data_IF_069404435174
#
_entry.id   IF_069404435174
#
_cell.length_a   1.000
_cell.length_b   1.000
_cell.length_c   1.000
_cell.angle_alpha   90.00
_cell.angle_beta   90.00
_cell.angle_gamma   90.00
#
_symmetry.space_group_name_H-M   'P 1'
#
loop_
_entity.id
_entity.type
_entity.pdbx_description
1 polymer ?
#
# COMPACT_ATOMS: atom_id res chain seq x y z
N UNK A 1 -3.92 -34.13 29.20
CA UNK A 1 -4.08 -32.75 29.04
C UNK A 1 -5.42 -32.31 27.82
N UNK A 2 -6.10 -32.00 28.92
CA UNK A 2 -7.54 -31.14 28.32
C UNK A 2 -7.58 -29.86 28.40
N UNK A 3 -7.12 -29.08 27.50
CA UNK A 3 -7.48 -27.47 27.61
C UNK A 3 -8.84 -27.98 26.75
N UNK A 4 -9.75 -26.66 27.30
CA UNK A 4 -10.62 -26.18 27.23
C UNK A 4 -10.50 -25.14 26.07
N UNK A 5 -10.85 -25.72 24.71
CA UNK A 5 -11.08 -24.49 23.67
C UNK A 5 -11.69 -23.62 23.44
N UNK A 6 -11.40 -21.93 23.89
CA UNK A 6 -12.23 -21.31 23.70
C UNK A 6 -11.69 -19.60 23.06
N UNK A 7 -12.27 -19.70 21.72
CA UNK A 7 -12.21 -18.75 21.05
C UNK A 7 -12.16 -17.72 21.35
N UNK A 8 -12.76 -17.53 22.50
CA UNK A 8 -13.46 -16.17 22.57
C UNK A 8 -12.42 -14.72 22.82
N UNK A 9 -11.65 -15.24 22.42
CA UNK A 9 -10.20 -14.54 22.95
C UNK A 9 -9.79 -13.19 21.62
N UNK A 10 -10.29 -14.23 20.52
CA UNK A 10 -10.01 -13.19 19.33
C UNK A 10 -11.32 -11.96 19.37
N UNK A 11 -12.36 -12.04 20.43
CA UNK A 11 -13.08 -10.83 20.56
C UNK A 11 -12.32 -9.42 21.00
N UNK A 12 -11.31 -9.55 21.48
CA UNK A 12 -10.48 -8.84 22.02
C UNK A 12 -9.78 -8.27 21.06
N UNK A 13 -9.48 -8.57 19.97
CA UNK A 13 -8.59 -8.31 18.54
C UNK A 13 -9.56 -7.36 18.12
N UNK A 14 -10.58 -7.42 18.18
CA UNK A 14 -11.79 -6.60 17.08
C UNK A 14 -11.49 -4.88 17.21
N UNK A 15 -11.26 -4.52 18.40
CA UNK A 15 -11.33 -3.33 18.35
C UNK A 15 -10.03 -2.59 17.78
N UNK A 16 -8.80 -2.93 17.99
CA UNK A 16 -7.38 -2.82 17.65
C UNK A 16 -7.33 -2.98 16.00
N UNK A 17 -8.04 -3.95 15.54
CA UNK A 17 -8.22 -4.06 14.32
C UNK A 17 -9.27 -3.17 13.59
N UNK A 18 -10.27 -3.30 14.02
CA UNK A 18 -11.13 -2.01 13.60
C UNK A 18 -10.43 -0.29 13.68
N UNK A 19 -9.67 -0.06 14.54
CA UNK A 19 -8.46 0.85 14.60
C UNK A 19 -7.96 1.24 13.47
N UNK A 20 -7.21 -0.08 13.39
CA UNK A 20 -6.38 -0.09 12.15
C UNK A 20 -6.65 -0.32 10.91
N UNK A 21 -7.68 -0.87 10.61
CA UNK A 21 -8.56 -0.56 9.75
C UNK A 21 -8.70 0.66 8.77
N UNK A 22 -9.49 1.25 10.34
CA UNK A 22 -9.99 2.86 9.42
C UNK A 22 -8.77 3.56 9.69
N UNK A 23 -7.84 3.49 10.17
CA UNK A 23 -6.56 4.22 9.75
C UNK A 23 -5.85 4.16 8.55
N UNK A 24 -5.97 2.55 8.10
CA UNK A 24 -5.02 2.66 6.62
C UNK A 24 -6.56 2.93 5.55
N UNK A 25 -7.46 2.89 5.82
CA UNK A 25 -8.96 2.60 4.67
C UNK A 25 -9.05 4.18 4.63
N UNK A 26 -9.14 4.83 5.29
CA UNK A 26 -9.46 6.63 5.23
C UNK A 26 -8.03 7.03 4.08
N UNK A 27 -6.76 7.10 4.86
CA UNK A 27 -6.13 7.28 3.60
C UNK A 27 -6.18 6.60 2.51
N UNK A 28 -5.93 5.33 2.37
CA UNK A 28 -6.14 4.71 1.03
C UNK A 28 -7.21 5.17 0.03
N UNK A 29 -8.27 5.42 0.13
CA UNK A 29 -9.06 6.21 -0.25
C UNK A 29 -8.68 7.45 -0.98
N UNK A 30 -8.18 8.29 -0.32
CA UNK A 30 -8.02 9.31 -0.52
C UNK A 30 -6.49 9.49 -1.62
N UNK A 31 -5.68 8.53 -1.19
CA UNK A 31 -4.70 7.78 -2.18
C UNK A 31 -5.26 7.66 -4.15
N UNK A 32 -5.98 6.57 -3.54
CA UNK A 32 -7.09 6.41 -4.76
C UNK A 32 -8.05 7.35 -5.76
N UNK A 33 -8.32 8.20 -4.75
CA UNK A 33 -9.18 9.65 -5.35
C UNK A 33 -8.06 10.55 -5.93
N UNK A 34 -6.83 11.16 -5.69
CA UNK A 34 -5.87 11.63 -6.40
C UNK A 34 -5.41 10.89 -7.37
N UNK A 35 -5.10 9.59 -7.46
CA UNK A 35 -4.82 8.93 -8.76
C UNK A 35 -5.83 8.87 -9.82
N UNK A 36 -6.59 9.30 -9.91
CA UNK A 36 -7.96 9.53 -11.05
C UNK A 36 -8.05 11.06 -11.83
N UNK A 37 -7.96 11.75 -10.45
CA UNK A 37 -7.52 12.92 -10.79
C UNK A 37 -6.76 13.90 -11.25
N UNK A 38 -6.59 14.80 -11.76
CA UNK A 38 -5.48 15.82 -12.27
C UNK A 38 -5.70 17.05 -11.49
N UNK A 39 -5.02 17.35 -10.77
CA UNK A 39 -5.01 18.68 -9.87
C UNK A 39 -4.23 19.96 -9.64
N UNK A 40 -4.21 20.79 -10.72
CA UNK A 40 -3.39 21.82 -11.24
C UNK A 40 -3.54 23.16 -10.34
N UNK A 41 -4.25 22.78 -9.28
CA UNK A 41 -4.16 23.99 -7.83
C UNK A 41 -5.45 23.81 -7.01
N UNK A 42 -5.33 24.72 -6.02
CA UNK A 42 -6.47 24.64 -4.90
C UNK A 42 -8.02 24.67 -5.68
N UNK A 43 -8.25 23.80 -5.65
CA UNK A 43 -10.08 23.47 -6.34
C UNK A 43 -10.06 23.18 -7.84
N UNK A 44 -9.07 23.28 -8.29
CA UNK A 44 -8.99 22.76 -9.90
C UNK A 44 -8.50 21.35 -9.96
N UNK A 45 -9.85 20.20 -9.84
CA UNK A 45 -9.47 19.24 -9.96
C UNK A 45 -10.13 18.44 -11.38
N UNK A 46 -9.29 17.91 -12.12
CA UNK A 46 -10.62 17.80 -13.53
C UNK A 46 -10.02 15.71 -13.62
N UNK A 47 -11.18 15.06 -13.65
CA UNK A 47 -11.45 13.98 -13.36
C UNK A 47 -10.79 13.32 -14.62
N UNK A 48 -9.55 12.32 -14.67
CA UNK A 48 -8.60 12.02 -16.06
C UNK A 48 -9.11 10.73 -16.25
N UNK A 49 -9.49 9.60 -14.95
CA UNK A 49 -9.85 8.44 -14.95
C UNK A 49 -8.63 7.64 -15.33
N UNK A 50 -8.41 6.61 -16.40
CA UNK A 50 -7.43 5.97 -16.06
C UNK A 50 -5.89 6.24 -16.85
N UNK A 51 -5.63 7.94 -17.95
CA UNK A 51 -4.51 8.08 -18.26
C UNK A 51 -3.34 8.47 -17.72
N UNK A 52 -3.25 8.64 -16.77
CA UNK A 52 -2.17 8.52 -15.69
C UNK A 52 -1.30 7.24 -15.85
N UNK A 53 -2.19 6.11 -15.32
CA UNK A 53 -1.89 4.70 -15.43
C UNK A 53 -0.89 4.53 -16.37
N UNK A 54 -1.40 4.71 -17.36
CA UNK A 54 -1.26 4.15 -18.69
C UNK A 54 -0.02 4.66 -19.16
N UNK A 55 0.52 6.25 -18.95
CA UNK A 55 0.98 7.03 -18.86
C UNK A 55 2.43 6.50 -18.01
N UNK A 56 2.14 6.39 -17.07
CA UNK A 56 3.39 5.83 -15.91
C UNK A 56 3.43 4.37 -16.18
N UNK A 57 2.73 3.16 -16.66
CA UNK A 57 2.79 1.94 -17.57
C UNK A 57 3.60 1.89 -18.67
N UNK A 58 3.89 2.93 -19.44
CA UNK A 58 4.44 3.09 -20.67
C UNK A 58 6.20 4.05 -20.50
N UNK A 59 6.05 4.76 -19.11
CA UNK A 59 7.44 5.42 -18.88
C UNK A 59 8.72 4.36 -18.33
N UNK A 60 9.76 4.20 -19.60
CA UNK A 60 10.79 3.27 -19.50
C UNK A 60 11.76 3.71 -18.32
N UNK A 61 11.89 4.90 -17.68
CA UNK A 61 12.47 5.68 -16.60
C UNK A 61 11.87 4.92 -15.19
N UNK A 62 10.61 4.85 -15.18
CA UNK A 62 10.23 4.10 -14.41
C UNK A 62 10.29 2.67 -14.39
N UNK A 63 10.38 1.69 -15.23
CA UNK A 63 10.61 0.75 -15.28
C UNK A 63 12.26 0.50 -15.33
N UNK A 64 13.41 0.73 -15.50
CA UNK A 64 14.55 1.34 -14.91
C UNK A 64 14.68 1.40 -13.51
N UNK A 65 13.83 2.34 -12.98
CA UNK A 65 13.62 2.67 -11.55
C UNK A 65 13.44 1.26 -10.92
N UNK A 66 12.23 0.92 -10.75
CA UNK A 66 11.30 -0.20 -10.39
C UNK A 66 12.50 -1.41 -10.28
N UNK A 67 13.32 -1.78 -11.21
CA UNK A 67 13.84 -2.92 -11.84
C UNK A 67 15.11 -2.95 -10.90
N UNK A 68 15.86 -1.94 -10.94
CA UNK A 68 17.32 -1.47 -9.77
C UNK A 68 16.21 -1.25 -8.21
N UNK A 69 15.14 -0.70 -7.68
CA UNK A 69 14.47 -0.59 -6.32
C UNK A 69 14.09 -2.62 -6.04
N UNK A 70 13.80 -3.51 -6.92
CA UNK A 70 13.74 -4.70 -6.55
C UNK A 70 15.26 -5.34 -6.18
N UNK A 71 16.49 -5.11 -7.33
CA UNK A 71 16.79 -5.72 -6.83
C UNK A 71 17.98 -5.16 -5.95
N UNK A 72 18.15 -3.90 -5.58
CA UNK A 72 18.83 -3.91 -4.09
C UNK A 72 17.67 -3.90 -3.23
N UNK A 73 16.26 -4.32 -3.18
CA UNK A 73 15.34 -4.78 -1.94
C UNK A 73 15.78 -6.25 -2.00
N UNK A 74 16.12 -6.83 -2.74
CA UNK A 74 16.69 -8.35 -2.79
C UNK A 74 17.84 -8.35 -2.26
N UNK A 75 19.41 -7.89 -2.70
CA UNK A 75 20.42 -7.94 -2.48
C UNK A 75 20.18 -7.54 -0.87
N UNK A 76 19.72 -6.65 -0.23
CA UNK A 76 19.93 -5.98 1.36
C UNK A 76 19.01 -7.22 1.92
N UNK A 77 17.58 -7.75 1.38
CA UNK A 77 17.07 -8.96 2.32
C UNK A 77 18.32 -10.00 1.86
N UNK A 78 18.93 -10.58 0.95
CA UNK A 78 19.70 -12.04 0.89
C UNK A 78 21.12 -11.13 2.04
N UNK A 79 21.47 -10.59 2.51
CA UNK A 79 22.24 -10.34 3.81
C UNK A 79 21.79 -10.10 4.91
N UNK A 80 20.22 -9.44 4.92
CA UNK A 80 19.69 -9.22 6.21
C UNK A 80 19.16 -10.56 7.02
N UNK A 81 18.76 -11.27 6.00
CA UNK A 81 17.94 -12.76 6.92
C UNK A 81 18.79 -13.05 7.35
N UNK A 82 19.96 -13.67 6.86
CA UNK A 82 21.14 -14.39 7.43
C UNK A 82 22.07 -13.89 8.23
N UNK A 83 21.90 -12.44 8.60
CA UNK A 83 22.81 -11.87 9.49
C UNK A 83 22.12 -12.00 10.33
N UNK A 84 20.62 -11.78 10.31
CA UNK A 84 20.09 -10.85 11.85
C UNK A 84 19.58 -9.85 11.67
#
# INVERSE_FOLDING_TARGET
MNKVQNNKAWLLVIPVFVIVAFSAIIPLMTVVNYSVQDIFGPGQRVFIGTEWFKEVMQDERLHDALGRQLLFSSLVLLIEIPLG
#
